data_IF_562592701080
#
_entry.id   IF_562592701080
#
_cell.length_a   1.000
_cell.length_b   1.000
_cell.length_c   1.000
_cell.angle_alpha   90.00
_cell.angle_beta   90.00
_cell.angle_gamma   90.00
#
_symmetry.space_group_name_H-M   'P 1'
#
loop_
_entity.id
_entity.type
_entity.pdbx_description
1 polymer ?
#
# COMPACT_ATOMS: atom_id res chain seq x y z
N UNK A 1 14.70 23.50 8.84
CA UNK A 1 13.87 23.14 6.62
C UNK A 1 12.34 24.06 7.66
N UNK A 2 11.86 24.27 7.45
CA UNK A 2 9.97 24.90 7.74
C UNK A 2 8.98 23.69 7.33
N UNK A 3 8.07 23.21 8.60
CA UNK A 3 7.72 22.10 7.86
C UNK A 3 5.53 22.70 7.62
N UNK A 4 5.27 23.19 6.71
CA UNK A 4 3.70 22.77 7.41
C UNK A 4 3.39 22.30 7.26
N UNK A 5 2.24 22.13 8.05
CA UNK A 5 1.01 20.86 8.73
C UNK A 5 -0.45 21.21 8.64
N UNK A 6 -1.13 20.45 8.27
CA UNK A 6 -2.88 20.44 8.36
C UNK A 6 -3.29 21.95 7.78
N UNK A 7 -2.50 22.96 6.86
CA UNK A 7 -2.66 24.24 6.29
C UNK A 7 -3.45 24.37 4.77
N UNK A 8 -4.27 25.20 5.14
CA UNK A 8 -5.06 25.12 3.59
C UNK A 8 -4.45 26.79 3.21
N UNK A 9 -3.32 27.41 3.84
CA UNK A 9 -3.36 28.26 3.24
C UNK A 9 -2.50 28.93 1.68
N UNK A 10 -2.11 27.29 1.22
CA UNK A 10 -2.00 27.44 -0.06
C UNK A 10 -2.87 27.08 -1.33
N UNK A 11 -4.05 27.00 -0.82
CA UNK A 11 -5.36 26.54 -1.44
C UNK A 11 -5.85 27.70 -2.63
N UNK A 12 -5.37 27.40 -3.86
CA UNK A 12 -5.68 28.78 -4.91
C UNK A 12 -4.71 29.71 -5.13
N UNK A 13 -3.77 29.62 -4.43
CA UNK A 13 -2.37 30.33 -4.50
C UNK A 13 -1.89 29.96 -5.99
N UNK A 14 -1.09 31.43 -6.59
CA UNK A 14 -0.57 31.30 -7.24
C UNK A 14 1.29 31.79 -6.44
N UNK A 15 1.98 30.93 -7.48
CA UNK A 15 3.67 31.04 -7.29
C UNK A 15 4.40 31.50 -8.58
N UNK A 16 4.97 32.55 -8.61
CA UNK A 16 5.29 33.55 -9.76
C UNK A 16 6.97 33.42 -9.67
N UNK A 17 7.59 32.99 -10.40
CA UNK A 17 8.96 33.19 -10.16
C UNK A 17 9.48 32.19 -8.73
N UNK A 18 9.07 31.63 -8.16
CA UNK A 18 9.32 31.07 -6.51
C UNK A 18 10.21 29.38 -7.01
N UNK A 19 11.04 28.93 -6.29
CA UNK A 19 11.79 27.95 -6.06
C UNK A 19 10.64 26.76 -5.41
N UNK A 20 10.91 25.73 -5.61
CA UNK A 20 10.10 25.04 -5.07
C UNK A 20 11.30 23.67 -4.77
N UNK A 21 12.62 23.64 -5.32
CA UNK A 21 13.26 23.14 -5.41
C UNK A 21 13.84 21.86 -3.92
N UNK A 22 14.09 21.06 -3.77
CA UNK A 22 14.01 19.90 -2.56
C UNK A 22 13.08 19.98 -1.81
N UNK A 23 11.50 20.84 -1.91
CA UNK A 23 10.21 20.64 -1.17
C UNK A 23 9.99 19.47 -1.47
N UNK A 24 9.45 18.79 -0.38
CA UNK A 24 8.77 17.11 -0.42
C UNK A 24 7.21 17.71 0.06
N UNK A 25 6.02 17.12 -0.73
CA UNK A 25 5.29 16.98 -0.18
C UNK A 25 4.30 15.40 0.04
N UNK A 26 4.19 15.37 1.48
CA UNK A 26 3.46 14.10 2.10
C UNK A 26 2.16 14.43 2.38
N UNK A 27 1.25 13.35 2.10
CA UNK A 27 -0.32 13.61 2.68
C UNK A 27 -0.57 14.53 2.57
N UNK A 28 -0.71 15.06 1.51
CA UNK A 28 -0.93 16.64 0.89
C UNK A 28 -1.85 16.29 -0.44
N UNK A 29 -3.09 17.25 -0.12
CA UNK A 29 -3.76 17.13 -1.41
C UNK A 29 -3.25 18.25 -3.09
N UNK A 30 -2.38 17.80 -3.87
CA UNK A 30 -2.14 18.14 -4.43
C UNK A 30 -3.46 18.15 -6.21
N UNK A 31 -4.36 17.52 -5.69
CA UNK A 31 -5.64 17.91 -7.16
C UNK A 31 -5.61 19.18 -7.33
N UNK A 32 -5.84 19.53 -8.69
CA UNK A 32 -6.10 20.78 -9.15
C UNK A 32 -4.88 21.54 -9.79
N UNK A 33 -3.45 20.97 -9.09
CA UNK A 33 -2.36 22.10 -8.94
C UNK A 33 -1.98 21.72 -10.25
N UNK A 34 -1.46 23.14 -11.03
CA UNK A 34 -1.62 23.15 -12.74
C UNK A 34 -0.12 23.89 -12.52
N UNK A 35 1.03 23.37 -13.10
CA UNK A 35 2.45 23.42 -13.51
C UNK A 35 2.71 23.99 -14.46
N UNK A 36 2.82 25.31 -15.35
CA UNK A 36 3.34 25.62 -16.57
C UNK A 36 4.73 26.15 -16.56
N UNK A 37 5.28 26.28 -17.36
CA UNK A 37 6.43 27.09 -18.09
C UNK A 37 7.63 26.72 -16.60
N UNK A 38 7.58 25.50 -15.90
CA UNK A 38 8.23 24.94 -14.95
C UNK A 38 9.60 24.08 -15.53
N UNK A 39 10.31 24.53 -14.67
CA UNK A 39 11.70 23.06 -14.54
C UNK A 39 10.87 22.20 -13.43
N UNK A 40 10.90 20.83 -14.47
CA UNK A 40 10.18 19.53 -13.36
C UNK A 40 11.54 18.71 -13.52
N UNK A 41 12.68 18.77 -13.98
CA UNK A 41 13.88 17.99 -13.90
C UNK A 41 14.44 17.54 -12.44
N UNK A 42 13.69 15.88 -12.38
CA UNK A 42 13.72 15.34 -11.18
C UNK A 42 12.47 15.31 -10.43
N UNK A 43 11.33 16.04 -10.55
CA UNK A 43 10.28 15.67 -9.83
C UNK A 43 9.60 14.07 -10.28
N UNK A 44 9.80 13.79 -9.01
CA UNK A 44 9.13 12.35 -8.55
C UNK A 44 7.86 12.21 -8.28
N UNK A 45 7.00 11.27 -8.27
CA UNK A 45 5.38 11.74 -8.22
C UNK A 45 5.18 10.09 -7.91
N UNK A 46 5.26 9.84 -6.00
CA UNK A 46 4.86 8.44 -6.13
C UNK A 46 3.13 8.51 -5.14
N UNK A 47 2.59 8.25 -5.93
CA UNK A 47 1.11 8.19 -5.21
C UNK A 47 0.26 6.89 -5.66
N UNK A 48 -0.14 6.27 -4.54
CA UNK A 48 -1.33 5.12 -4.88
C UNK A 48 -2.28 5.61 -5.65
N UNK A 49 -3.00 6.66 -5.45
CA UNK A 49 -4.18 7.47 -5.77
C UNK A 49 -4.15 7.80 -7.27
N UNK A 50 -2.95 7.74 -7.84
CA UNK A 50 -2.63 8.23 -9.56
C UNK A 50 -3.37 7.36 -10.23
N UNK A 51 -4.17 6.26 -9.78
CA UNK A 51 -4.62 5.60 -10.58
C UNK A 51 -6.66 5.79 -10.61
N UNK A 52 -6.74 6.88 -10.25
CA UNK A 52 -7.95 7.10 -9.56
C UNK A 52 -8.12 8.45 -10.21
N UNK A 53 -6.90 9.09 -10.84
CA UNK A 53 -7.49 9.97 -11.73
C UNK A 53 -6.85 10.56 -12.59
N UNK A 54 -6.13 11.63 -12.65
CA UNK A 54 -5.50 11.98 -14.47
C UNK A 54 -4.29 12.48 -13.81
N UNK A 55 -3.15 12.33 -14.80
CA UNK A 55 -2.06 13.20 -14.64
C UNK A 55 -1.52 13.15 -16.04
N UNK A 56 -1.71 14.63 -15.95
CA UNK A 56 -1.55 15.27 -17.35
C UNK A 56 0.00 15.69 -18.15
N UNK A 57 0.74 15.45 -18.88
CA UNK A 57 2.29 16.00 -19.03
C UNK A 57 2.18 16.26 -20.32
N UNK A 58 2.39 17.74 -20.41
CA UNK A 58 2.51 17.94 -21.96
C UNK A 58 1.39 18.14 -22.79
N UNK A 59 0.04 18.03 -21.88
CA UNK A 59 -1.36 17.89 -22.87
C UNK A 59 -1.36 16.37 -22.86
N UNK A 60 -0.52 15.19 -22.60
CA UNK A 60 -0.99 13.97 -22.43
C UNK A 60 -1.31 13.13 -21.06
N UNK A 61 -2.31 12.28 -20.85
CA UNK A 61 -2.49 11.84 -19.56
C UNK A 61 -1.21 10.65 -19.73
N UNK A 62 -0.80 10.59 -18.81
CA UNK A 62 0.15 9.41 -18.60
C UNK A 62 -0.26 8.16 -17.92
N UNK A 63 -1.10 8.21 -16.98
CA UNK A 63 -1.95 7.69 -15.97
C UNK A 63 -1.75 6.06 -16.58
N UNK A 64 -2.05 5.76 -18.01
CA UNK A 64 -2.40 4.52 -18.31
C UNK A 64 -1.04 4.19 -19.08
N UNK A 65 -0.02 4.63 -19.70
CA UNK A 65 1.29 4.41 -19.39
C UNK A 65 1.89 3.60 -18.16
N UNK A 66 2.01 4.73 -17.44
CA UNK A 66 2.54 4.34 -16.08
C UNK A 66 1.91 2.69 -15.33
N UNK A 67 0.75 2.75 -15.39
CA UNK A 67 -0.32 1.28 -15.16
C UNK A 67 0.37 0.13 -16.35
N UNK A 68 0.41 0.74 -17.13
CA UNK A 68 1.05 -0.58 -18.53
C UNK A 68 2.65 -1.07 -17.77
N UNK A 69 3.29 0.31 -17.33
CA UNK A 69 4.80 -0.48 -16.94
C UNK A 69 4.84 -0.76 -15.85
N UNK A 70 3.89 -0.24 -15.21
CA UNK A 70 4.03 -1.58 -13.74
C UNK A 70 3.58 -2.66 -13.85
N UNK A 71 2.33 -3.01 -14.35
CA UNK A 71 2.26 -4.38 -14.93
C UNK A 71 3.54 -5.03 -15.81
N UNK A 72 4.00 -4.39 -16.54
CA UNK A 72 5.11 -4.98 -16.76
C UNK A 72 6.40 -5.09 -16.13
N UNK A 73 6.98 -4.63 -15.22
CA UNK A 73 7.70 -4.96 -13.79
C UNK A 73 7.06 -5.77 -13.02
N UNK A 74 6.30 -5.61 -12.57
CA UNK A 74 5.06 -6.73 -11.55
C UNK A 74 4.46 -7.67 -12.72
N UNK A 75 4.67 -8.63 -13.00
CA UNK A 75 3.83 -9.60 -13.95
C UNK A 75 2.95 -10.13 -12.78
N UNK A 76 1.25 -10.00 -13.52
CA UNK A 76 0.42 -10.46 -12.26
C UNK A 76 -0.22 -9.29 -11.64
N UNK A 77 0.02 -8.42 -11.39
CA UNK A 77 -0.33 -7.20 -10.82
C UNK A 77 -1.56 -6.59 -12.16
N UNK A 78 -2.17 -6.82 -12.97
CA UNK A 78 -2.85 -6.74 -13.91
C UNK A 78 -4.22 -7.53 -13.18
N UNK A 79 -3.88 -8.66 -12.36
CA UNK A 79 -4.78 -9.25 -11.78
C UNK A 79 -5.69 -8.42 -10.78
N UNK A 80 -4.76 -7.61 -10.34
CA UNK A 80 -5.57 -7.25 -8.47
C UNK A 80 -7.17 -6.63 -8.92
N UNK A 81 -7.34 -6.21 -10.18
CA UNK A 81 -8.75 -5.76 -10.60
C UNK A 81 -9.53 -7.08 -11.06
N UNK A 82 -9.54 -8.40 -11.25
CA UNK A 82 -10.19 -9.40 -11.48
C UNK A 82 -11.72 -9.11 -10.80
N UNK A 83 -12.42 -9.46 -11.46
CA UNK A 83 -13.48 -9.52 -11.35
C UNK A 83 -14.06 -11.02 -10.95
N UNK A 84 -13.30 -12.11 -11.88
CA UNK A 84 -13.95 -13.57 -11.70
C UNK A 84 -12.77 -14.00 -10.14
N UNK A 85 -13.93 -15.12 -9.48
CA UNK A 85 -13.15 -15.62 -8.79
C UNK A 85 -11.63 -16.85 -9.40
N UNK A 86 -11.30 -16.87 -10.29
CA UNK A 86 -10.52 -17.34 -11.30
C UNK A 86 -9.51 -16.48 -11.52
N UNK A 87 -9.48 -15.06 -12.03
CA UNK A 87 -8.54 -14.33 -12.07
C UNK A 87 -8.09 -13.64 -10.86
N UNK A 88 -9.47 -13.79 -9.63
CA UNK A 88 -8.69 -13.59 -8.06
C UNK A 88 -7.85 -14.43 -7.59
N UNK A 89 -7.80 -16.07 -7.94
CA UNK A 89 -7.22 -17.06 -7.74
C UNK A 89 -5.37 -16.71 -8.18
N UNK A 90 -5.72 -16.59 -9.44
CA UNK A 90 -4.26 -16.18 -10.24
C UNK A 90 -3.49 -15.08 -9.68
N UNK A 91 -4.25 -13.81 -9.50
CA UNK A 91 -3.66 -12.83 -9.02
C UNK A 91 -3.07 -13.28 -7.75
N UNK A 92 -3.75 -13.72 -6.88
CA UNK A 92 -3.25 -14.06 -5.93
C UNK A 92 -1.56 -15.30 -5.45
N UNK A 93 -2.35 -16.03 -6.19
CA UNK A 93 -0.74 -16.78 -6.38
C UNK A 93 0.27 -15.97 -6.87
N UNK A 94 0.14 -15.20 -8.01
CA UNK A 94 1.22 -14.06 -8.68
C UNK A 94 2.19 -13.27 -7.72
N UNK A 95 0.90 -12.49 -6.75
CA UNK A 95 1.54 -11.71 -6.15
C UNK A 95 1.93 -12.34 -4.42
N UNK A 96 1.49 -13.77 -4.46
CA UNK A 96 2.60 -14.74 -2.96
C UNK A 96 3.42 -14.46 -3.77
N UNK A 97 4.02 -15.41 -4.83
CA UNK A 97 5.34 -15.80 -5.56
C UNK A 97 6.14 -14.31 -5.37
N UNK A 98 5.44 -13.09 -5.69
CA UNK A 98 6.48 -11.79 -6.32
C UNK A 98 7.20 -11.83 -4.66
N UNK A 99 6.33 -11.77 -3.33
CA UNK A 99 6.63 -11.76 -1.89
C UNK A 99 7.53 -13.17 -1.75
N UNK A 100 7.31 -13.61 -2.08
CA UNK A 100 8.24 -14.36 -1.41
C UNK A 100 9.92 -14.79 -1.95
N UNK A 101 9.90 -14.26 -3.45
CA UNK A 101 11.07 -13.41 -4.01
C UNK A 101 11.93 -12.42 -3.38
N UNK A 102 11.00 -11.97 -2.96
CA UNK A 102 11.60 -10.63 -2.45
C UNK A 102 11.63 -11.07 -1.06
N UNK A 103 11.08 -11.54 0.09
CA UNK A 103 11.32 -12.06 0.97
C UNK A 103 12.83 -12.63 1.35
N UNK A 104 13.33 -13.64 0.22
CA UNK A 104 13.85 -14.71 0.27
C UNK A 104 15.29 -13.77 -0.29
N UNK A 105 14.86 -13.16 -1.03
CA UNK A 105 16.11 -12.48 -1.66
C UNK A 105 16.67 -10.91 -0.84
N UNK A 106 16.10 -10.49 0.54
CA UNK A 106 16.57 -9.75 0.83
C UNK A 106 17.43 -10.06 2.11
N UNK A 107 18.93 -9.49 1.85
CA UNK A 107 19.33 -9.75 2.92
C UNK A 107 19.08 -9.96 4.77
N UNK A 108 19.36 -10.23 5.65
CA UNK A 108 19.03 -10.11 7.20
C UNK A 108 19.57 -8.44 7.59
N UNK A 109 20.97 -8.25 7.07
CA UNK A 109 20.96 -6.65 7.69
C UNK A 109 19.79 -5.87 6.93
N UNK A 110 19.32 -6.15 5.54
CA UNK A 110 18.47 -5.01 4.93
C UNK A 110 17.00 -5.16 5.68
N UNK A 111 16.75 -6.12 6.64
CA UNK A 111 15.21 -6.75 6.61
C UNK A 111 14.54 -5.37 7.80
N UNK A 112 15.53 -4.94 8.27
CA UNK A 112 14.78 -3.57 9.44
C UNK A 112 15.18 -2.59 8.97
N UNK A 113 16.47 -2.07 7.92
CA UNK A 113 16.56 -1.11 7.63
C UNK A 113 15.75 -0.33 6.30
N UNK A 114 15.81 1.26 6.25
CA UNK A 114 14.63 1.75 5.78
C UNK A 114 14.98 2.86 5.04
N UNK A 115 14.20 3.52 4.36
CA UNK A 115 14.83 5.06 3.85
C UNK A 115 13.98 5.54 4.55
N UNK A 116 14.64 7.50 4.74
CA UNK A 116 13.72 8.48 6.10
C UNK A 116 12.40 8.45 5.34
N UNK A 117 11.64 8.61 6.70
CA UNK A 117 9.75 8.56 6.21
C UNK A 117 9.19 7.29 5.29
N UNK A 118 10.15 6.05 5.33
CA UNK A 118 9.43 4.68 4.60
C UNK A 118 9.93 4.12 5.69
N UNK A 119 8.82 3.17 5.05
CA UNK A 119 8.67 1.59 6.37
C UNK A 119 10.01 0.81 5.38
N UNK A 120 10.33 -0.15 6.98
CA UNK A 120 11.36 -1.17 6.22
C UNK A 120 10.59 -2.23 6.28
N UNK A 121 10.77 -3.21 5.40
CA UNK A 121 10.61 -4.85 4.82
C UNK A 121 9.49 -5.28 5.82
N UNK A 122 10.52 -5.03 7.68
CA UNK A 122 9.47 -5.88 8.40
C UNK A 122 8.35 -5.22 8.82
N UNK A 123 8.46 -4.14 8.73
CA UNK A 123 7.48 -3.28 8.71
C UNK A 123 6.16 -3.68 8.31
N UNK A 124 6.76 -3.44 7.20
CA UNK A 124 5.20 -3.67 5.68
C UNK A 124 4.78 -5.00 5.74
N UNK A 125 5.74 -5.93 6.14
CA UNK A 125 5.01 -6.94 6.22
C UNK A 125 3.86 -7.47 7.23
N UNK A 126 4.16 -6.79 8.37
CA UNK A 126 3.26 -6.40 9.85
C UNK A 126 1.96 -5.59 9.26
N UNK A 127 2.29 -4.26 8.29
CA UNK A 127 1.39 -3.62 7.93
C UNK A 127 0.44 -4.82 6.86
N UNK A 128 1.03 -5.61 5.83
CA UNK A 128 0.00 -6.51 5.13
C UNK A 128 -0.50 -7.60 6.28
N UNK A 129 -0.26 -7.33 7.32
CA UNK A 129 -0.80 -8.63 8.82
C UNK A 129 -2.37 -7.79 8.54
N UNK A 130 -2.00 -6.83 8.60
CA UNK A 130 -2.85 -5.79 9.43
C UNK A 130 -4.00 -5.38 8.42
N UNK A 131 -3.50 -5.11 6.86
CA UNK A 131 -4.37 -5.24 5.95
C UNK A 131 -5.48 -6.28 5.61
N UNK A 132 -4.70 -7.25 5.63
CA UNK A 132 -5.72 -9.22 5.46
C UNK A 132 -6.64 -9.01 6.37
N UNK A 133 -6.29 -8.77 7.97
CA UNK A 133 -6.95 -9.05 8.90
C UNK A 133 -7.90 -8.11 8.58
N UNK A 134 -7.54 -6.80 8.43
CA UNK A 134 -9.06 -5.72 8.09
C UNK A 134 -9.95 -6.04 7.32
N UNK A 135 -9.63 -6.48 6.62
CA UNK A 135 -10.59 -6.95 4.38
C UNK A 135 -11.35 -8.11 4.80
N UNK A 136 -10.00 -9.52 4.95
CA UNK A 136 -10.58 -10.82 5.05
C UNK A 136 -11.32 -11.04 6.25
N UNK A 137 -10.67 -10.78 7.49
CA UNK A 137 -11.45 -11.35 8.58
C UNK A 137 -12.25 -10.25 9.42
N UNK A 138 -12.23 -9.06 9.30
CA UNK A 138 -13.46 -7.97 9.52
C UNK A 138 -14.83 -8.21 8.51
N UNK A 139 -14.17 -7.18 7.50
CA UNK A 139 -15.03 -6.97 6.32
C UNK A 139 -15.94 -8.39 5.93
N UNK A 140 -14.72 -9.25 5.21
CA UNK A 140 -15.44 -10.61 4.74
C UNK A 140 -16.08 -11.41 5.83
N UNK A 141 -15.09 -11.74 6.81
CA UNK A 141 -15.19 -12.87 8.16
C UNK A 141 -16.25 -12.25 9.22
N UNK A 142 -16.36 -10.95 9.31
CA UNK A 142 -17.08 -10.35 10.78
C UNK A 142 -16.79 -10.75 11.99
N UNK A 143 -15.56 -11.21 12.17
CA UNK A 143 -14.52 -11.37 13.62
C UNK A 143 -14.60 -10.47 13.90
N UNK A 144 -14.92 -10.17 15.05
CA UNK A 144 -14.88 -8.81 15.94
C UNK A 144 -14.04 -8.31 16.01
N UNK A 145 -13.07 -9.02 16.83
CA UNK A 145 -11.53 -8.03 17.10
C UNK A 145 -10.89 -8.89 16.12
N UNK A 146 -10.36 -8.44 14.90
CA UNK A 146 -9.87 -9.21 13.81
C UNK A 146 -8.41 -8.73 13.66
N UNK A 147 -7.68 -8.08 14.06
CA UNK A 147 -6.52 -7.51 14.30
C UNK A 147 -5.50 -8.64 15.18
N UNK A 148 -4.39 -9.45 14.83
CA UNK A 148 -3.39 -9.69 15.28
C UNK A 148 -2.40 -8.63 16.27
N UNK A 149 -1.99 -8.81 17.18
CA UNK A 149 -0.94 -7.59 17.39
C UNK A 149 0.14 -7.66 17.31
N UNK A 150 0.64 -8.83 16.16
CA UNK A 150 2.12 -8.30 14.99
C UNK A 150 1.90 -6.84 14.20
N UNK A 151 0.47 -6.77 13.65
CA UNK A 151 -0.14 -5.66 13.06
C UNK A 151 0.70 -4.26 12.88
N UNK A 152 1.00 -3.95 11.97
CA UNK A 152 1.80 -2.16 12.09
C UNK A 152 0.50 -1.55 11.34
N UNK A 153 0.00 -0.29 12.38
CA UNK A 153 -0.61 0.85 11.87
C UNK A 153 -0.26 1.89 10.68
N UNK A 154 -0.73 2.60 10.24
CA UNK A 154 -0.26 3.45 9.45
C UNK A 154 -0.83 4.70 9.77
N UNK A 155 0.31 5.61 9.71
CA UNK A 155 -0.07 7.08 10.75
C UNK A 155 -1.13 7.92 10.34
N UNK A 156 -1.79 7.84 11.13
CA UNK A 156 -3.35 8.14 11.19
C UNK A 156 -4.48 7.95 11.68
N UNK A 157 -3.96 6.35 11.62
CA UNK A 157 -5.17 5.00 12.32
C UNK A 157 -5.44 5.60 13.72
N UNK A 158 -4.64 5.65 14.16
CA UNK A 158 -5.21 6.80 15.69
C UNK A 158 -6.22 7.08 15.71
N UNK A 159 -6.24 8.32 14.93
CA UNK A 159 -7.61 8.76 14.88
C UNK A 159 -8.88 7.96 13.79
N UNK A 160 -8.64 6.93 13.50
CA UNK A 160 -9.70 5.98 13.53
C UNK A 160 -10.66 5.05 14.59
N UNK A 161 -9.99 5.25 15.63
CA UNK A 161 -10.70 4.63 16.84
C UNK A 161 -10.32 3.38 17.16
N UNK A 162 -9.17 2.69 16.80
CA UNK A 162 -8.33 1.66 16.61
C UNK A 162 -8.03 1.21 18.60
N UNK A 163 -8.77 0.13 19.23
CA UNK A 163 -7.91 0.03 20.30
C UNK A 163 -6.36 -0.43 20.03
N UNK A 164 -5.50 0.66 20.09
CA UNK A 164 -4.23 0.61 20.28
C UNK A 164 -3.59 -0.23 21.29
N UNK A 165 -4.10 -0.96 22.11
CA UNK A 165 -3.64 -1.78 23.15
C UNK A 165 -3.47 -3.23 22.62
N UNK A 166 -4.03 -4.00 21.58
CA UNK A 166 -3.83 -4.67 20.79
C UNK A 166 -2.55 -4.60 19.83
N UNK A 167 -2.50 -3.73 19.64
CA UNK A 167 -0.20 -3.86 19.21
C UNK A 167 0.86 -4.01 20.29
N UNK A 168 1.25 -5.15 19.85
CA UNK A 168 2.48 -5.17 20.60
C UNK A 168 3.29 -3.65 20.58
N UNK A 169 3.82 -3.14 22.01
CA UNK A 169 5.11 -1.64 21.71
C UNK A 169 6.11 -2.54 21.58
N UNK A 170 6.73 -4.06 21.78
CA UNK A 170 8.06 -3.99 21.65
C UNK A 170 8.51 -4.95 19.90
N UNK A 171 9.48 -4.67 19.38
CA UNK A 171 9.77 -5.10 18.30
C UNK A 171 9.64 -6.47 17.84
N UNK A 172 8.93 -7.04 17.04
CA UNK A 172 8.61 -8.67 16.71
C UNK A 172 9.85 -8.56 16.16
N UNK A 173 10.30 -10.48 16.39
CA UNK A 173 10.90 -10.86 15.64
C UNK A 173 10.77 -11.52 14.10
N UNK A 174 11.63 -11.00 13.02
CA UNK A 174 11.27 -11.38 11.79
C UNK A 174 10.72 -12.72 11.42
N UNK A 175 11.43 -13.89 12.30
CA UNK A 175 10.26 -15.16 12.39
C UNK A 175 9.09 -14.66 12.76
N UNK A 176 8.75 -14.38 13.79
CA UNK A 176 7.33 -13.57 14.13
C UNK A 176 6.66 -13.42 13.16
N UNK A 177 7.04 -12.33 12.53
CA UNK A 177 6.18 -11.70 11.68
C UNK A 177 6.24 -12.30 10.24
N UNK A 178 6.79 -13.41 10.03
CA UNK A 178 6.59 -14.42 8.57
C UNK A 178 6.16 -15.42 8.73
N UNK A 179 5.53 -16.13 10.42
CA UNK A 179 5.19 -16.71 10.59
C UNK A 179 3.63 -17.15 10.72
N UNK A 180 3.52 -15.09 11.23
CA UNK A 180 1.74 -15.01 11.18
C UNK A 180 1.45 -14.58 9.84
N UNK A 181 2.49 -13.78 9.09
CA UNK A 181 2.37 -13.25 7.94
C UNK A 181 1.64 -15.08 6.84
N UNK A 182 2.55 -15.65 7.25
CA UNK A 182 1.93 -17.10 6.44
C UNK A 182 0.68 -17.85 6.56
N UNK A 183 0.49 -17.30 7.89
CA UNK A 183 -1.11 -17.89 8.22
C UNK A 183 -2.35 -16.85 8.08
N UNK A 184 -1.84 -15.79 7.19
CA UNK A 184 -2.63 -15.07 6.90
C UNK A 184 -2.96 -15.24 5.35
N UNK A 185 -2.03 -15.60 4.78
CA UNK A 185 -1.76 -16.18 3.40
C UNK A 185 -2.66 -17.29 3.27
N UNK A 186 -2.25 -18.22 3.81
CA UNK A 186 -3.25 -19.31 4.19
C UNK A 186 -4.85 -19.39 4.30
N UNK A 187 -4.82 -18.26 5.28
CA UNK A 187 -6.61 -17.94 5.29
C UNK A 187 -7.10 -17.20 4.10
N UNK A 188 -6.40 -16.47 3.09
CA UNK A 188 -6.73 -15.84 1.84
C UNK A 188 -6.55 -16.93 0.67
N UNK A 189 -5.89 -17.64 0.97
CA UNK A 189 -5.51 -18.91 0.11
C UNK A 189 -7.04 -19.76 -0.21
N UNK A 190 -7.35 -20.88 1.10
CA UNK A 190 -8.40 -21.23 1.55
C UNK A 190 -9.58 -20.14 0.97
N UNK A 191 -10.03 -19.24 1.55
CA UNK A 191 -10.87 -18.07 1.23
C UNK A 191 -11.32 -18.52 -0.39
N UNK A 192 -10.32 -18.38 -1.11
CA UNK A 192 -10.14 -18.30 -2.29
C UNK A 192 -10.81 -19.47 -3.12
N UNK A 193 -10.05 -20.39 -2.48
CA UNK A 193 -10.24 -22.05 -2.93
C UNK A 193 -11.38 -22.24 -2.87
N UNK A 194 -12.79 -21.86 -2.02
CA UNK A 194 -14.19 -21.77 -1.43
C UNK A 194 -14.81 -20.58 -2.39
N UNK A 195 -14.32 -19.73 -2.53
CA UNK A 195 -15.44 -18.88 -3.04
C UNK A 195 -15.72 -18.83 -4.94
N UNK A 196 -17.66 -18.46 -4.39
CA UNK A 196 -17.96 -18.72 -5.84
C UNK A 196 -18.75 -16.70 -5.96
N UNK A 197 -18.91 -16.63 -7.50
CA UNK A 197 -19.35 -15.48 -7.96
C UNK A 197 -20.31 -15.06 -6.99
N UNK A 198 -21.59 -15.30 -6.92
CA UNK A 198 -22.17 -15.19 -5.69
C UNK A 198 -22.07 -14.66 -4.34
N UNK A 199 -21.25 -15.60 -3.55
CA UNK A 199 -20.24 -14.84 -2.66
C UNK A 199 -19.67 -12.92 -3.11
N UNK A 200 -18.59 -13.33 -3.90
CA UNK A 200 -18.07 -11.70 -4.59
C UNK A 200 -18.89 -10.88 -5.02
N UNK A 201 -20.47 -11.02 -4.59
CA UNK A 201 -21.24 -10.23 -4.88
C UNK A 201 -22.02 -9.78 -3.78
N UNK A 202 -21.83 -10.54 -2.91
CA UNK A 202 -22.81 -9.92 -1.19
C UNK A 202 -21.56 -8.41 -0.73
N UNK A 203 -22.54 -7.63 -0.34
CA UNK A 203 -22.56 -6.54 0.23
C UNK A 203 -21.73 -6.78 1.81
N UNK A 204 -20.76 -6.00 2.56
CA UNK A 204 -19.83 -6.00 3.18
C UNK A 204 -19.96 -4.37 3.45
N UNK A 205 -19.79 -3.95 4.96
CA UNK A 205 -19.44 -2.87 5.47
C UNK A 205 -18.11 -2.66 5.93
N UNK A 206 -17.77 -1.50 5.60
CA UNK A 206 -16.57 -0.75 5.12
C UNK A 206 -15.35 -1.10 6.54
N UNK A 207 -14.21 -1.94 6.66
CA UNK A 207 -13.88 -2.91 7.88
C UNK A 207 -13.32 -1.50 8.91
N UNK A 208 -12.83 -0.33 8.40
CA UNK A 208 -12.14 0.70 8.70
C UNK A 208 -13.54 2.11 9.22
N UNK A 209 -14.75 1.53 9.00
CA UNK A 209 -15.61 2.48 9.60
C UNK A 209 -16.07 3.53 8.35
N UNK A 210 -17.49 4.00 8.31
CA UNK A 210 -17.84 4.82 7.72
C UNK A 210 -19.34 4.16 7.13
N UNK A 211 -20.49 4.94 6.82
CA UNK A 211 -21.60 4.56 6.51
C UNK A 211 -22.00 4.76 4.68
N UNK A 212 -20.68 5.77 4.19
CA UNK A 212 -20.98 6.10 2.72
C UNK A 212 -20.37 5.20 1.64
N UNK A 213 -19.73 4.31 2.58
CA UNK A 213 -19.28 3.11 1.04
C UNK A 213 -19.06 1.63 1.64
N UNK A 214 -20.20 0.98 1.12
CA UNK A 214 -20.16 -0.33 1.12
C UNK A 214 -19.90 -1.65 0.14
N UNK A 215 -18.71 -1.92 0.38
CA UNK A 215 -18.18 -2.85 -0.91
C UNK A 215 -18.46 -4.03 -0.59
N UNK A 216 -18.64 -4.79 -2.06
CA UNK A 216 -18.31 -6.12 -1.88
C UNK A 216 -17.81 -7.15 -1.74
N UNK A 217 -17.73 -8.42 -1.30
CA UNK A 217 -16.92 -9.17 -1.11
C UNK A 217 -15.66 -9.50 -1.86
N UNK A 218 -16.04 -9.00 -3.35
CA UNK A 218 -15.17 -8.69 -4.39
C UNK A 218 -14.17 -7.46 -4.18
N UNK A 219 -14.91 -6.74 -3.81
CA UNK A 219 -14.09 -5.17 -3.63
C UNK A 219 -13.12 -5.69 -2.40
N UNK A 220 -13.53 -6.21 -1.47
CA UNK A 220 -12.73 -6.62 0.08
C UNK A 220 -11.33 -7.20 -0.39
N UNK A 221 -11.65 -8.46 -1.46
CA UNK A 221 -10.00 -9.00 -1.98
C UNK A 221 -9.61 -8.14 -2.66
N UNK A 222 -10.17 -7.65 -3.41
CA UNK A 222 -9.29 -6.62 -4.55
C UNK A 222 -8.55 -5.75 -3.80
N UNK A 223 -8.83 -4.90 -2.41
CA UNK A 223 -8.10 -4.42 -1.88
C UNK A 223 -7.21 -4.67 -1.31
N UNK A 224 -7.48 -5.97 -0.47
CA UNK A 224 -5.90 -7.16 -0.17
C UNK A 224 -5.10 -7.41 -1.21
N UNK A 225 -5.51 -7.37 -2.71
CA UNK A 225 -4.16 -7.93 -3.66
C UNK A 225 -3.76 -6.25 -3.72
N UNK A 226 -4.22 -4.85 -4.09
CA UNK A 226 -4.02 -4.01 -4.01
C UNK A 226 -3.07 -3.51 -3.17
N UNK A 227 -3.51 -3.50 -1.58
CA UNK A 227 -2.46 -3.58 -0.89
C UNK A 227 -1.20 -4.29 -1.36
N UNK A 228 -1.23 -5.38 -1.50
CA UNK A 228 -0.18 -6.17 -1.28
C UNK A 228 1.10 -6.20 -2.77
N UNK A 229 0.04 -5.32 -3.68
CA UNK A 229 1.08 -5.13 -4.96
C UNK A 229 1.52 -3.78 -4.70
N UNK A 230 0.61 -2.83 -4.38
CA UNK A 230 1.43 -1.16 -3.60
C UNK A 230 2.49 -1.21 -3.09
N UNK A 231 2.82 -2.16 -1.85
CA UNK A 231 3.55 -2.21 -0.75
C UNK A 231 4.98 -3.04 -1.09
N UNK A 232 3.96 -4.13 -2.47
CA UNK A 232 5.52 -5.11 -3.06
C UNK A 232 6.29 -4.01 -3.61
N UNK A 233 6.10 -3.07 -4.91
CA UNK A 233 6.63 -2.14 -4.97
C UNK A 233 7.09 -0.86 -4.27
N UNK A 234 6.81 -0.13 -3.18
CA UNK A 234 7.36 0.66 -2.20
C UNK A 234 8.41 -0.31 -1.93
N UNK A 235 8.27 -1.53 -1.24
CA UNK A 235 9.83 -2.37 -0.83
C UNK A 235 10.91 -2.29 -1.62
N UNK A 236 10.36 -2.72 -2.78
CA UNK A 236 11.33 -3.16 -3.77
C UNK A 236 12.12 -1.83 -4.58
N UNK A 237 11.44 -0.29 -4.56
CA UNK A 237 11.87 0.72 -4.68
C UNK A 237 13.19 1.23 -3.06
N UNK A 238 12.76 0.58 -2.21
CA UNK A 238 13.16 1.26 -1.06
C UNK A 238 14.63 0.24 -1.03
N UNK A 239 14.27 -1.08 -0.93
CA UNK A 239 15.55 -2.18 -0.98
C UNK A 239 16.75 -1.65 -2.33
N UNK A 240 15.95 -1.39 -3.39
CA UNK A 240 16.94 -0.89 -4.06
C UNK A 240 18.10 0.63 -3.98
N UNK A 241 17.19 1.50 -2.92
CA UNK A 241 17.97 2.48 -2.68
C UNK A 241 18.75 2.26 -1.73
N UNK A 242 18.75 1.18 -0.39
CA UNK A 242 19.42 1.05 0.39
C UNK A 242 20.57 -0.05 -0.15
N UNK A 243 20.31 -0.75 -0.83
CA UNK A 243 21.59 -1.33 -1.38
C UNK A 243 22.87 -0.25 -2.20
N UNK A 244 22.12 0.42 -2.92
CA UNK A 244 23.31 1.41 -3.23
C UNK A 244 24.05 2.25 -2.37
N UNK A 245 23.03 2.65 -1.37
CA UNK A 245 23.29 3.87 -0.27
C UNK A 245 23.74 2.76 0.90
N UNK A 246 23.97 1.97 0.64
CA UNK A 246 23.91 0.59 2.38
C UNK A 246 24.12 2.07 3.73
N UNK A 247 23.38 1.63 4.90
CA UNK A 247 23.26 2.43 6.22
C UNK A 247 24.81 1.92 6.51
N UNK A 248 25.51 3.24 6.92
CA UNK A 248 26.46 3.01 7.58
C UNK A 248 26.40 2.29 9.12
N UNK A 249 27.47 1.03 8.66
CA UNK A 249 27.71 -0.28 10.25
C UNK A 249 27.90 1.13 11.25
N UNK A 250 26.94 0.63 12.24
CA UNK A 250 27.28 0.92 13.73
C UNK A 250 28.83 0.53 14.07
#
# INVERSE_FOLDING_TARGET
MTTYSGTKEFEGATFVRASFKGATLRFSDVSGVTMRAVDVDGLDIDSHDLFFGNLIVNGVDVVPYVDAELNRQFPGRELQKAQTVEGLREGWVAVQSAWQETVDGTPPDLVDAHVEDEWSLAQTLRHLVLATDAWLRGGILRVQQPFHEIGQIFTGADRMGFDMSIFRTDTPTYKEILAVRAERQEQVTAFLATATTELLAEERDDPWGGEDWHPSVGDCVRVILEEEWAHLRYVRRDLALLREDPPASP
#
